data_IF_412100635580
#
_entry.id   IF_412100635580
#
_cell.length_a   1.000
_cell.length_b   1.000
_cell.length_c   1.000
_cell.angle_alpha   90.00
_cell.angle_beta   90.00
_cell.angle_gamma   90.00
#
_symmetry.space_group_name_H-M   'P 1'
#
loop_
_entity.id
_entity.type
_entity.pdbx_description
1 polymer ?
#
# COMPACT_ATOMS: atom_id res chain seq x y z
N UNK A 1 -20.48 41.74 -25.43
CA UNK A 1 -19.10 41.56 -25.30
C UNK A 1 -19.26 39.92 -24.49
N UNK A 2 -19.32 38.98 -25.10
CA UNK A 2 -19.32 37.54 -24.16
C UNK A 2 -17.65 37.08 -23.78
N UNK A 3 -17.51 36.89 -22.62
CA UNK A 3 -16.27 36.52 -22.21
C UNK A 3 -15.96 34.58 -22.89
N UNK A 4 -15.17 34.56 -23.71
CA UNK A 4 -14.93 32.87 -23.74
C UNK A 4 -14.37 32.17 -22.74
N UNK A 5 -14.99 31.31 -22.45
CA UNK A 5 -14.59 30.33 -21.66
C UNK A 5 -13.11 30.47 -21.62
N UNK A 6 -12.15 30.66 -20.54
CA UNK A 6 -10.94 30.40 -20.75
C UNK A 6 -10.94 28.48 -20.60
N UNK A 7 -10.41 28.26 -21.89
CA UNK A 7 -9.78 26.94 -21.58
C UNK A 7 -9.40 27.04 -20.54
N UNK A 8 -9.70 24.93 -19.85
CA UNK A 8 -8.84 24.74 -18.74
C UNK A 8 -7.40 24.36 -18.85
N UNK A 9 -6.25 25.39 -18.21
CA UNK A 9 -5.39 25.07 -18.13
C UNK A 9 -4.73 23.92 -18.21
N UNK A 10 -3.91 23.13 -19.30
CA UNK A 10 -3.16 21.75 -18.90
C UNK A 10 -2.79 21.76 -17.68
N UNK A 11 -2.73 20.52 -17.02
CA UNK A 11 -2.56 20.05 -15.74
C UNK A 11 -0.75 20.16 -15.97
N UNK A 12 -0.34 21.06 -15.07
CA UNK A 12 0.93 21.47 -14.96
C UNK A 12 1.91 20.24 -14.99
N UNK A 13 2.81 19.43 -15.73
CA UNK A 13 3.65 18.41 -15.91
C UNK A 13 4.73 18.55 -14.62
N UNK A 14 4.54 17.53 -14.23
CA UNK A 14 5.43 16.70 -12.69
C UNK A 14 6.66 17.01 -12.98
N UNK A 15 7.66 17.63 -11.83
CA UNK A 15 8.89 17.65 -12.04
C UNK A 15 9.70 16.23 -11.98
N UNK A 16 10.49 16.33 -13.41
CA UNK A 16 11.38 15.29 -13.46
C UNK A 16 11.99 14.19 -11.90
N UNK A 17 11.74 14.83 -11.13
CA UNK A 17 12.11 14.90 -9.75
C UNK A 17 11.36 13.48 -8.98
N UNK A 18 10.09 14.18 -9.51
CA UNK A 18 9.12 13.06 -8.19
C UNK A 18 9.35 11.50 -8.90
N UNK A 19 8.97 11.07 -10.33
CA UNK A 19 8.93 9.97 -10.57
C UNK A 19 10.23 8.95 -10.12
N UNK A 20 11.21 10.05 -10.52
CA UNK A 20 13.08 9.21 -10.27
C UNK A 20 13.10 9.09 -9.24
N UNK A 21 12.95 10.02 -7.81
CA UNK A 21 13.20 9.53 -6.59
C UNK A 21 12.26 8.42 -5.93
N UNK A 22 10.43 8.80 -6.55
CA UNK A 22 9.88 7.73 -6.25
C UNK A 22 10.18 6.40 -6.09
N UNK A 23 10.67 6.55 -7.64
CA UNK A 23 11.30 4.88 -7.95
C UNK A 23 12.23 4.57 -7.01
N UNK A 24 13.21 5.44 -7.16
CA UNK A 24 14.33 4.66 -6.03
C UNK A 24 14.22 4.34 -4.87
N UNK A 25 13.47 5.35 -4.21
CA UNK A 25 12.23 5.08 -2.96
C UNK A 25 11.92 3.56 -2.78
N UNK A 26 10.92 3.46 -3.96
CA UNK A 26 10.27 2.11 -3.68
C UNK A 26 11.66 0.91 -3.82
N UNK A 27 12.12 1.04 -4.66
CA UNK A 27 13.22 -0.27 -4.74
C UNK A 27 13.91 0.10 -4.02
N UNK A 28 14.82 1.02 -2.94
CA UNK A 28 15.55 0.88 -1.89
C UNK A 28 14.59 -0.20 -0.45
N UNK A 29 13.11 0.45 -0.35
CA UNK A 29 12.63 0.43 0.33
C UNK A 29 11.98 -1.26 0.22
N UNK A 30 11.76 -1.30 -1.10
CA UNK A 30 11.57 -3.03 -1.18
C UNK A 30 12.64 -3.89 -0.87
N UNK A 31 13.50 -3.69 -1.20
CA UNK A 31 14.69 -4.41 -1.28
C UNK A 31 15.28 -4.31 0.12
N UNK A 32 14.84 -3.48 0.59
CA UNK A 32 15.43 -3.19 2.22
C UNK A 32 14.55 -4.33 3.05
N UNK A 33 12.96 -4.63 2.38
CA UNK A 33 11.40 -5.63 3.23
C UNK A 33 12.32 -6.99 3.34
N UNK A 34 13.30 -7.33 1.82
CA UNK A 34 13.42 -8.32 1.61
C UNK A 34 14.32 -9.07 2.71
N UNK A 35 15.61 -8.01 3.60
CA UNK A 35 16.73 -8.30 3.86
C UNK A 35 16.57 -8.73 5.06
N UNK A 36 15.05 -8.39 6.32
CA UNK A 36 14.80 -9.35 7.65
C UNK A 36 13.08 -8.86 7.49
N UNK A 37 12.29 -9.42 6.37
CA UNK A 37 10.64 -9.13 6.89
C UNK A 37 10.13 -8.06 6.91
N UNK A 38 10.76 -6.90 6.92
CA UNK A 38 10.35 -5.99 7.87
C UNK A 38 10.64 -5.32 9.07
N UNK A 39 11.85 -6.18 9.49
CA UNK A 39 12.13 -6.20 10.85
C UNK A 39 13.28 -5.50 11.30
N UNK A 40 13.41 -5.04 12.84
CA UNK A 40 14.95 -4.31 13.02
C UNK A 40 16.17 -4.92 12.87
N UNK A 41 16.93 -4.31 12.17
CA UNK A 41 18.23 -4.47 11.62
C UNK A 41 18.79 -3.38 11.47
N UNK A 42 19.86 -3.35 11.49
CA UNK A 42 20.76 -1.90 11.66
C UNK A 42 21.27 -1.59 9.80
N UNK A 43 20.75 -2.19 9.09
CA UNK A 43 20.95 -2.12 7.48
C UNK A 43 19.36 -1.92 7.16
N UNK A 44 18.26 -2.39 7.92
CA UNK A 44 17.27 -2.64 7.56
C UNK A 44 16.59 -0.86 7.96
N UNK A 45 17.31 -0.32 8.93
CA UNK A 45 16.84 0.88 9.61
C UNK A 45 17.94 2.07 8.03
N UNK A 46 19.15 1.63 7.81
CA UNK A 46 20.00 2.40 6.58
C UNK A 46 18.71 2.57 5.77
N UNK A 47 18.28 1.64 5.03
CA UNK A 47 17.30 1.40 4.06
C UNK A 47 16.22 2.09 4.20
N UNK A 48 15.93 1.77 5.09
CA UNK A 48 14.50 3.12 5.40
C UNK A 48 14.74 4.34 5.55
N UNK A 49 15.76 4.79 6.46
CA UNK A 49 16.30 6.14 6.16
C UNK A 49 16.76 6.79 4.61
N UNK A 50 17.50 6.14 3.96
CA UNK A 50 17.52 5.99 2.58
C UNK A 50 15.73 6.40 1.99
N UNK A 51 15.14 5.46 1.96
CA UNK A 51 13.67 5.88 1.69
C UNK A 51 13.46 7.25 1.46
N UNK A 52 13.33 7.38 2.95
CA UNK A 52 12.58 8.18 3.52
C UNK A 52 13.32 9.77 2.90
N UNK A 53 14.71 9.66 2.65
CA UNK A 53 15.31 10.76 2.00
C UNK A 53 15.16 10.76 0.77
N UNK A 54 14.70 9.99 0.15
CA UNK A 54 14.22 9.58 -1.57
C UNK A 54 13.00 10.29 -1.57
N UNK A 55 12.20 10.07 -0.89
CA UNK A 55 10.62 10.19 -0.75
C UNK A 55 10.65 11.99 -0.68
N UNK A 56 11.48 12.23 0.64
CA UNK A 56 11.97 13.88 0.67
C UNK A 56 11.82 14.49 -0.92
N UNK A 57 13.08 13.88 -0.73
CA UNK A 57 13.54 14.53 -2.46
C UNK A 57 12.19 14.45 -3.55
N UNK A 58 11.46 13.49 -3.56
CA UNK A 58 10.91 13.36 -4.72
C UNK A 58 9.52 14.38 -4.34
N UNK A 59 9.03 14.70 -3.03
CA UNK A 59 8.27 15.85 -2.64
C UNK A 59 8.81 17.16 -3.00
N UNK A 60 9.70 17.57 -1.97
CA UNK A 60 10.47 18.46 -1.64
C UNK A 60 11.73 19.06 -2.73
N UNK A 61 12.56 18.70 -3.16
CA UNK A 61 13.75 18.75 -4.30
C UNK A 61 13.70 19.67 -5.16
N UNK A 62 14.65 19.96 -5.25
CA UNK A 62 14.77 21.22 -7.08
C UNK A 62 14.25 20.71 -7.83
N UNK A 63 13.40 21.02 -8.74
CA UNK A 63 12.44 20.50 -10.05
C UNK A 63 13.27 20.81 -11.13
N UNK A 64 13.09 19.87 -12.08
CA UNK A 64 13.67 20.00 -13.59
C UNK A 64 12.52 19.63 -13.85
N UNK A 65 11.46 20.90 -14.71
CA UNK A 65 10.67 20.53 -15.48
C UNK A 65 11.03 20.84 -17.04
N UNK A 66 12.20 21.09 -17.52
CA UNK A 66 12.43 20.97 -19.03
C UNK A 66 12.19 20.10 -19.63
N UNK A 67 11.27 19.98 -20.93
CA UNK A 67 11.13 18.80 -21.45
C UNK A 67 12.35 18.21 -22.18
N UNK A 68 12.31 16.81 -21.80
CA UNK A 68 13.60 16.03 -22.43
C UNK A 68 13.14 14.50 -22.82
N UNK A 69 13.49 14.53 -24.54
CA UNK A 69 13.26 13.80 -25.21
C UNK A 69 13.24 12.16 -24.64
N UNK A 70 14.87 12.39 -23.88
CA UNK A 70 15.01 10.81 -23.81
C UNK A 70 14.29 9.89 -22.04
N UNK A 71 13.55 10.76 -21.93
CA UNK A 71 13.47 11.02 -19.77
C UNK A 71 12.70 9.96 -19.90
N UNK A 72 11.13 9.50 -20.43
CA UNK A 72 10.55 8.51 -20.14
C UNK A 72 11.18 7.02 -20.72
N UNK A 73 12.18 7.18 -21.71
CA UNK A 73 12.80 5.87 -21.98
C UNK A 73 14.09 5.51 -20.79
N UNK A 74 14.71 7.19 -20.64
CA UNK A 74 15.19 6.52 -19.35
C UNK A 74 14.99 5.81 -17.85
N UNK A 75 13.43 6.89 -17.82
CA UNK A 75 12.67 6.22 -16.36
C UNK A 75 12.38 4.43 -16.37
N UNK A 76 12.21 4.34 -17.96
CA UNK A 76 11.61 3.19 -17.98
C UNK A 76 12.90 1.76 -17.97
N UNK A 77 13.87 2.64 -18.33
CA UNK A 77 15.19 1.45 -18.16
C UNK A 77 15.57 1.52 -16.93
N UNK A 78 15.43 2.91 -16.15
CA UNK A 78 15.36 2.44 -14.89
C UNK A 78 14.52 1.68 -13.71
N UNK A 79 13.26 1.82 -14.23
CA UNK A 79 12.06 0.50 -13.79
C UNK A 79 12.27 -1.07 -14.21
N UNK A 80 13.14 -1.13 -15.60
CA UNK A 80 13.66 -2.30 -16.40
C UNK A 80 14.73 -2.67 -15.10
N UNK A 81 15.66 -2.02 -14.74
CA UNK A 81 16.66 -2.34 -13.80
C UNK A 81 16.49 -2.31 -12.01
N UNK A 82 15.35 -1.99 -11.74
CA UNK A 82 14.63 -2.28 -10.30
C UNK A 82 14.19 -3.13 -10.62
N UNK A 83 13.43 -3.92 -11.33
CA UNK A 83 12.51 -4.75 -11.82
C UNK A 83 13.81 -6.09 -11.51
N UNK A 84 15.06 -5.98 -12.42
CA UNK A 84 15.74 -6.94 -12.21
C UNK A 84 16.10 -7.17 -10.57
N UNK A 85 16.80 -6.11 -9.68
CA UNK A 85 16.92 -6.44 -9.00
C UNK A 85 15.76 -7.38 -7.74
N UNK A 86 14.64 -6.60 -7.98
CA UNK A 86 13.56 -7.47 -7.70
C UNK A 86 13.73 -8.81 -7.55
N UNK A 87 13.35 -9.22 -8.69
CA UNK A 87 13.70 -10.63 -9.67
C UNK A 87 14.58 -11.28 -9.15
N UNK A 88 15.72 -10.76 -8.97
CA UNK A 88 16.91 -11.54 -8.33
C UNK A 88 16.74 -11.59 -6.68
N UNK A 89 15.88 -10.85 -6.11
CA UNK A 89 15.75 -10.80 -4.80
C UNK A 89 14.72 -12.18 -4.50
N UNK A 90 13.37 -12.31 -5.32
CA UNK A 90 12.83 -13.21 -5.48
C UNK A 90 13.58 -14.72 -5.25
N UNK A 91 14.42 -14.83 -6.40
CA UNK A 91 15.01 -15.95 -6.77
C UNK A 91 16.20 -16.15 -5.70
N UNK A 92 16.82 -15.44 -4.89
CA UNK A 92 17.65 -15.78 -4.07
C UNK A 92 17.02 -16.06 -2.40
N UNK A 93 15.90 -15.63 -1.69
CA UNK A 93 15.23 -16.55 -0.60
C UNK A 93 13.65 -16.81 -0.96
N UNK A 94 13.42 -17.71 0.07
CA UNK A 94 11.74 -17.88 -0.09
C UNK A 94 11.00 -17.13 -0.29
N UNK A 95 9.97 -17.08 -1.14
CA UNK A 95 9.12 -15.92 -1.12
C UNK A 95 8.26 -15.52 -0.38
N UNK A 96 8.15 -16.74 0.67
CA UNK A 96 7.27 -16.37 1.87
C UNK A 96 7.52 -16.97 2.98
N UNK A 97 7.14 -17.35 4.25
CA UNK A 97 8.31 -17.91 5.11
C UNK A 97 7.17 -19.03 5.84
N UNK A 98 6.25 -19.44 5.59
CA UNK A 98 5.41 -20.76 5.91
C UNK A 98 5.23 -21.82 4.86
N UNK A 99 6.02 -21.55 4.12
CA UNK A 99 5.72 -22.55 2.94
C UNK A 99 6.34 -24.41 3.33
N UNK A 100 5.22 -25.29 3.10
CA UNK A 100 5.45 -26.52 3.22
C UNK A 100 5.80 -27.17 1.91
N UNK A 101 7.48 -27.60 2.20
CA UNK A 101 7.36 -28.11 0.76
C UNK A 101 8.24 -29.13 0.99
N UNK A 102 8.23 -30.54 0.61
CA UNK A 102 8.79 -31.79 0.53
C UNK A 102 9.81 -31.85 -0.79
N UNK A 103 11.24 -32.47 -1.32
CA UNK A 103 11.48 -32.92 -2.36
C UNK A 103 12.65 -32.13 -2.69
N UNK A 104 12.73 -32.94 -3.92
CA UNK A 104 13.60 -31.68 -5.00
C UNK A 104 13.23 -30.51 -5.71
N UNK A 105 12.31 -30.39 -6.60
CA UNK A 105 11.54 -28.94 -7.50
C UNK A 105 10.44 -28.52 -7.15
N UNK A 106 9.77 -28.27 -5.67
CA UNK A 106 8.59 -28.01 -5.64
C UNK A 106 8.17 -26.56 -6.00
N UNK A 107 9.50 -26.09 -6.04
CA UNK A 107 9.38 -24.32 -6.93
C UNK A 107 9.77 -24.33 -8.53
N UNK A 108 9.85 -25.49 -8.61
CA UNK A 108 9.78 -25.43 -10.75
C UNK A 108 8.65 -24.57 -10.98
N UNK A 109 7.21 -24.80 -10.72
CA UNK A 109 5.84 -23.87 -11.07
C UNK A 109 6.13 -22.37 -10.82
N UNK A 110 6.89 -22.22 -9.51
CA UNK A 110 6.57 -21.25 -9.27
C UNK A 110 7.66 -20.17 -9.95
N UNK A 111 8.85 -20.93 -10.17
CA UNK A 111 10.14 -20.17 -10.95
C UNK A 111 9.42 -19.76 -12.41
N UNK A 112 8.98 -20.90 -12.96
CA UNK A 112 8.37 -20.98 -14.40
C UNK A 112 7.37 -19.54 -14.57
N UNK A 113 6.14 -19.41 -13.77
CA UNK A 113 5.28 -18.34 -13.55
C UNK A 113 6.38 -16.90 -13.22
N UNK A 114 7.72 -16.75 -12.68
CA UNK A 114 8.10 -15.99 -12.50
C UNK A 114 9.28 -15.65 -13.46
N UNK A 115 9.28 -16.44 -14.11
CA UNK A 115 10.25 -16.08 -15.54
C UNK A 115 9.15 -15.67 -16.34
N UNK A 116 7.98 -16.12 -16.44
CA UNK A 116 7.10 -15.55 -17.48
C UNK A 116 6.60 -13.98 -17.13
N UNK A 117 6.57 -14.07 -15.81
CA UNK A 117 6.08 -12.51 -15.23
C UNK A 117 7.16 -11.74 -15.79
N UNK A 118 9.06 -11.90 -15.52
CA UNK A 118 10.22 -11.06 -16.46
C UNK A 118 9.82 -11.01 -17.24
N UNK A 119 9.78 -12.00 -18.27
CA UNK A 119 9.42 -11.92 -19.85
C UNK A 119 8.68 -11.08 -20.23
N UNK A 120 7.09 -10.74 -19.78
CA UNK A 120 6.06 -9.85 -19.81
C UNK A 120 6.69 -7.98 -19.30
N UNK A 121 6.94 -8.72 -18.52
CA UNK A 121 7.49 -7.00 -17.49
C UNK A 121 8.16 -6.31 -18.98
N UNK A 122 9.41 -6.81 -18.95
CA UNK A 122 10.18 -6.86 -20.16
C UNK A 122 9.87 -5.80 -21.52
N UNK A 123 8.74 -6.97 -22.29
CA UNK A 123 7.88 -6.79 -23.03
C UNK A 123 7.34 -5.60 -23.07
N UNK A 124 6.58 -5.02 -21.56
CA UNK A 124 5.90 -4.10 -21.25
C UNK A 124 6.32 -2.88 -21.31
N UNK A 125 8.01 -2.98 -20.82
CA UNK A 125 9.16 -1.58 -21.04
C UNK A 125 9.16 -1.31 -22.34
N UNK A 126 9.91 -1.96 -22.89
CA UNK A 126 10.59 -1.80 -24.47
C UNK A 126 9.55 -2.37 -25.67
N UNK A 127 8.44 -2.83 -25.37
CA UNK A 127 7.77 -3.25 -26.76
C UNK A 127 6.46 -1.88 -27.09
N UNK A 128 6.16 -2.17 -28.17
CA UNK A 128 4.56 -1.21 -28.48
C UNK A 128 3.34 -1.41 -27.69
N UNK A 129 2.51 -0.28 -27.93
CA UNK A 129 1.67 0.12 -27.17
C UNK A 129 0.60 -1.04 -27.11
N UNK A 130 0.13 -2.05 -28.10
CA UNK A 130 -0.75 -3.45 -28.14
C UNK A 130 0.02 -4.00 -27.30
N UNK A 131 1.04 -4.12 -27.40
CA UNK A 131 1.84 -5.54 -26.53
C UNK A 131 1.35 -4.93 -25.11
N UNK A 132 1.37 -3.83 -24.57
CA UNK A 132 1.15 -3.77 -23.46
C UNK A 132 -0.35 -3.83 -22.81
N UNK A 133 -1.48 -3.53 -23.76
CA UNK A 133 -3.14 -4.00 -23.89
C UNK A 133 -3.04 -5.08 -23.71
N UNK A 134 -2.26 -6.13 -24.17
CA UNK A 134 -2.12 -8.03 -24.01
C UNK A 134 -1.50 -7.98 -22.62
N UNK A 135 -0.29 -7.82 -22.42
CA UNK A 135 0.59 -8.03 -21.88
C UNK A 135 0.22 -7.64 -19.80
N UNK A 136 -0.44 -6.25 -20.04
CA UNK A 136 -0.53 -6.34 -18.58
C UNK A 136 -1.95 -7.01 -18.35
N UNK A 137 -2.71 -7.51 -19.02
CA UNK A 137 -3.81 -8.58 -18.64
C UNK A 137 -3.16 -9.81 -18.42
N UNK A 138 -1.94 -10.17 -19.18
CA UNK A 138 -1.12 -11.52 -19.16
C UNK A 138 -0.47 -11.68 -17.50
N UNK A 139 0.18 -10.29 -17.14
CA UNK A 139 0.86 -10.30 -16.19
C UNK A 139 0.31 -10.08 -14.68
N UNK A 140 -1.41 -9.75 -14.85
CA UNK A 140 -1.88 -9.72 -13.69
C UNK A 140 -2.49 -11.28 -13.43
N UNK A 141 -2.88 -12.49 -14.51
CA UNK A 141 -2.90 -13.78 -14.89
C UNK A 141 -1.69 -14.07 -14.20
N UNK A 142 -0.46 -14.11 -14.89
CA UNK A 142 0.32 -14.93 -14.07
C UNK A 142 0.51 -14.36 -12.57
N UNK A 143 0.41 -13.62 -11.85
CA UNK A 143 0.43 -12.86 -10.65
C UNK A 143 -0.37 -13.80 -9.99
N UNK A 144 -1.91 -14.10 -10.20
CA UNK A 144 -2.87 -14.72 -9.47
C UNK A 144 -2.68 -15.90 -9.60
N UNK A 145 -1.67 -16.94 -10.47
CA UNK A 145 -1.17 -17.92 -10.28
C UNK A 145 -0.34 -18.10 -9.57
N UNK A 146 1.14 -17.16 -9.36
CA UNK A 146 1.89 -17.38 -8.37
C UNK A 146 1.42 -16.99 -7.03
N UNK A 147 0.71 -16.08 -6.70
CA UNK A 147 -0.09 -15.74 -5.43
C UNK A 147 -1.15 -17.09 -4.97
N UNK A 148 -1.94 -17.61 -5.94
CA UNK A 148 -2.69 -18.92 -5.75
C UNK A 148 -1.63 -20.11 -5.18
N UNK A 149 -0.41 -20.67 -5.66
CA UNK A 149 0.40 -20.82 -5.59
C UNK A 149 0.99 -21.06 -4.41
N UNK A 150 1.26 -19.91 -3.55
CA UNK A 150 1.65 -19.68 -2.35
C UNK A 150 0.62 -20.01 -1.24
N UNK A 151 -0.66 -19.70 -1.57
CA UNK A 151 -1.78 -19.96 -0.67
C UNK A 151 -2.03 -21.45 -0.55
N UNK A 152 -1.85 -22.09 -1.44
CA UNK A 152 -2.04 -23.36 -1.57
C UNK A 152 -0.55 -24.97 -0.86
N UNK A 153 0.81 -23.88 -0.70
CA UNK A 153 1.59 -24.14 -0.48
C UNK A 153 1.95 -23.57 0.99
N UNK A 154 1.32 -22.28 1.52
CA UNK A 154 1.05 -22.04 3.13
C UNK A 154 -0.20 -22.29 3.37
N UNK A 155 -0.71 -23.06 3.49
CA UNK A 155 -2.45 -22.91 3.49
C UNK A 155 -2.49 -22.25 5.47
N UNK A 156 -2.00 -22.80 6.33
CA UNK A 156 -1.79 -22.22 7.94
C UNK A 156 -0.95 -21.05 7.96
N UNK A 157 -0.89 -20.71 7.87
CA UNK A 157 0.22 -19.79 8.42
C UNK A 157 0.18 -19.44 10.08
N UNK A 158 1.41 -19.16 10.79
CA UNK A 158 1.59 -18.90 12.58
C UNK A 158 1.01 -17.45 12.36
N UNK A 159 0.18 -16.66 12.07
CA UNK A 159 -0.28 -15.70 12.55
C UNK A 159 -1.34 -15.16 12.82
N UNK A 160 -1.47 -14.17 14.06
CA UNK A 160 -3.08 -14.02 14.67
C UNK A 160 -3.95 -12.91 13.61
N UNK A 161 -3.06 -12.55 12.70
CA UNK A 161 -3.66 -11.82 11.61
C UNK A 161 -4.95 -12.65 10.72
N UNK A 162 -4.16 -13.38 10.06
CA UNK A 162 -4.70 -14.88 9.45
C UNK A 162 -6.04 -14.94 10.65
N UNK A 163 -5.74 -15.56 11.44
CA UNK A 163 -6.65 -15.68 12.20
C UNK A 163 -8.10 -14.67 12.63
N UNK A 164 -8.09 -13.59 13.09
CA UNK A 164 -8.85 -12.93 12.89
C UNK A 164 -9.45 -12.65 11.77
N UNK A 165 -8.93 -12.57 10.28
CA UNK A 165 -9.75 -12.13 9.28
C UNK A 165 -10.59 -13.76 9.14
N UNK A 166 -9.82 -14.92 9.04
CA UNK A 166 -10.95 -15.93 9.17
C UNK A 166 -11.98 -16.03 9.91
N UNK A 167 -11.70 -16.21 11.26
CA UNK A 167 -12.92 -16.33 12.20
C UNK A 167 -13.81 -15.12 12.93
N UNK A 168 -13.32 -13.28 11.80
CA UNK A 168 -13.79 -12.70 11.81
C UNK A 168 -14.93 -12.21 10.72
N UNK A 169 -14.51 -13.12 9.87
CA UNK A 169 -14.97 -13.50 8.56
C UNK A 169 -16.26 -14.40 8.91
N UNK A 170 -16.30 -15.50 9.49
CA UNK A 170 -16.86 -16.76 9.94
C UNK A 170 -18.18 -16.28 10.75
N UNK A 171 -17.92 -15.18 12.04
CA UNK A 171 -18.58 -14.39 12.83
C UNK A 171 -19.44 -13.84 12.22
N UNK A 172 -19.63 -12.97 11.24
CA UNK A 172 -19.98 -12.04 10.17
C UNK A 172 -21.26 -13.19 9.68
N UNK A 173 -20.82 -13.90 9.20
CA UNK A 173 -21.48 -14.70 8.36
C UNK A 173 -22.33 -15.90 9.14
N UNK A 174 -21.91 -16.56 10.32
CA UNK A 174 -23.44 -16.70 11.27
C UNK A 174 -24.11 -15.79 11.94
N UNK A 175 -23.93 -14.55 11.28
CA UNK A 175 -24.82 -13.27 11.95
C UNK A 175 -24.08 -12.71 13.22
N UNK A 176 -23.30 -13.18 13.87
CA UNK A 176 -23.12 -12.21 15.11
C UNK A 176 -22.14 -10.90 15.11
N UNK A 177 -21.12 -10.64 15.92
CA UNK A 177 -20.48 -9.27 16.09
C UNK A 177 -18.93 -9.85 16.18
N UNK A 178 -18.66 -9.17 14.85
CA UNK A 178 -16.93 -9.80 14.88
C UNK A 178 -16.21 -8.78 15.87
N UNK A 179 -16.96 -7.60 16.33
CA UNK A 179 -16.27 -6.89 17.01
C UNK A 179 -16.50 -6.94 18.64
N UNK A 180 -17.28 -8.09 18.81
CA UNK A 180 -17.94 -8.53 20.09
C UNK A 180 -17.09 -10.01 20.34
N UNK A 181 -16.93 -10.45 19.55
CA UNK A 181 -16.14 -11.46 19.72
C UNK A 181 -14.85 -11.45 20.68
N UNK A 182 -14.02 -12.78 20.47
CA UNK A 182 -12.88 -12.92 21.48
C UNK A 182 -11.93 -14.03 20.37
N UNK A 183 -10.84 -13.69 20.43
CA UNK A 183 -9.69 -15.11 19.89
C UNK A 183 -8.86 -15.87 20.51
N UNK A 184 -8.24 -16.66 19.63
CA UNK A 184 -7.56 -17.74 20.95
C UNK A 184 -6.02 -16.95 20.62
N UNK A 185 -5.52 -16.74 21.56
CA UNK A 185 -3.91 -16.43 21.53
C UNK A 185 -3.25 -17.74 21.63
N UNK A 186 -2.65 -17.64 20.05
CA UNK A 186 -2.15 -18.67 19.06
C UNK A 186 -0.51 -18.84 19.62
N UNK A 187 -0.23 -17.77 20.51
CA UNK A 187 1.41 -17.91 20.68
C UNK A 187 2.14 -18.08 22.11
N UNK A 188 0.77 -18.66 22.72
CA UNK A 188 1.16 -19.11 24.06
C UNK A 188 1.80 -18.10 25.01
N UNK A 189 2.05 -16.89 24.60
CA UNK A 189 2.60 -15.71 25.59
C UNK A 189 1.74 -14.61 25.37
N UNK A 190 1.78 -13.55 26.41
CA UNK A 190 1.47 -12.47 26.37
C UNK A 190 1.77 -11.47 26.03
N UNK A 191 3.09 -11.65 25.72
CA UNK A 191 4.30 -10.20 25.11
C UNK A 191 3.94 -9.54 23.79
N UNK A 192 3.15 -10.03 22.88
CA UNK A 192 2.77 -8.94 21.51
C UNK A 192 1.52 -8.73 22.14
N UNK A 193 0.90 -8.66 23.36
CA UNK A 193 -0.62 -8.07 23.24
C UNK A 193 -0.44 -7.15 24.95
N UNK A 194 -1.27 -5.65 24.61
CA UNK A 194 -0.55 -5.23 26.16
C UNK A 194 -1.62 -5.61 27.22
N UNK A 195 -1.33 -5.16 28.26
CA UNK A 195 -1.71 -5.49 29.41
C UNK A 195 -3.20 -5.31 29.58
N UNK A 196 -4.01 -6.42 30.13
CA UNK A 196 -5.64 -7.08 29.93
C UNK A 196 -5.72 -7.57 29.27
N UNK A 197 -5.23 -7.40 27.99
CA UNK A 197 -5.59 -8.05 26.48
C UNK A 197 -5.58 -9.31 26.16
N UNK A 198 -5.15 -10.12 26.96
CA UNK A 198 -5.17 -11.17 26.88
C UNK A 198 -5.42 -12.23 28.50
N UNK A 199 -6.26 -13.52 28.21
CA UNK A 199 -5.97 -14.17 29.19
C UNK A 199 -6.73 -15.68 29.35
N UNK A 200 -6.25 -16.49 30.07
CA UNK A 200 -6.50 -17.79 29.67
C UNK A 200 -6.65 -18.23 28.16
N UNK A 201 -5.73 -18.04 28.04
CA UNK A 201 -5.21 -18.50 26.04
C UNK A 201 -6.34 -17.64 25.14
N UNK A 202 -7.36 -16.83 25.75
CA UNK A 202 -8.15 -15.86 24.53
C UNK A 202 -7.12 -14.38 24.58
N UNK A 203 -7.78 -13.80 23.56
CA UNK A 203 -7.70 -12.40 23.55
C UNK A 203 -8.96 -11.82 23.44
N UNK A 204 -8.80 -10.60 24.55
CA UNK A 204 -9.98 -10.21 25.34
C UNK A 204 -10.40 -8.61 24.17
N UNK A 205 -10.37 -8.79 22.34
CA UNK A 205 -11.10 -7.71 22.04
C UNK A 205 -10.99 -8.57 20.54
N UNK A 206 -12.65 -8.13 19.80
CA UNK A 206 -12.85 -8.47 18.77
C UNK A 206 -11.89 -8.04 17.44
N UNK A 207 -12.71 -8.11 16.48
CA UNK A 207 -12.06 -7.85 15.28
C UNK A 207 -11.01 -6.31 14.81
N UNK A 208 -9.92 -6.28 14.71
CA UNK A 208 -9.11 -5.18 15.10
C UNK A 208 -8.87 -4.14 13.97
N UNK A 209 -9.82 -4.31 12.92
CA UNK A 209 -9.52 -3.34 11.47
C UNK A 209 -10.92 -2.97 11.32
N UNK A 210 -11.23 -1.66 10.63
CA UNK A 210 -12.65 -1.18 10.32
C UNK A 210 -13.20 -2.07 9.59
N UNK A 211 -14.66 -2.24 9.08
CA UNK A 211 -15.32 -2.76 8.55
C UNK A 211 -15.34 -2.89 7.11
N UNK A 212 -14.81 -2.55 6.39
CA UNK A 212 -14.27 -2.69 5.05
C UNK A 212 -13.39 -3.66 4.67
N UNK A 213 -12.78 -3.82 5.30
CA UNK A 213 -11.75 -4.55 5.25
C UNK A 213 -12.31 -6.00 5.60
N UNK A 214 -13.29 -6.33 7.01
CA UNK A 214 -13.69 -7.32 7.06
C UNK A 214 -14.48 -8.01 5.79
N UNK A 215 -15.53 -6.86 5.26
CA UNK A 215 -16.54 -7.27 4.13
C UNK A 215 -15.27 -7.71 2.71
N UNK A 216 -14.36 -7.50 2.36
CA UNK A 216 -13.40 -7.69 1.71
C UNK A 216 -12.79 -8.74 2.04
N UNK A 217 -12.20 -9.57 3.43
CA UNK A 217 -11.90 -10.65 3.95
C UNK A 217 -13.50 -11.88 3.97
N UNK A 218 -14.75 -11.50 3.73
CA UNK A 218 -15.22 -12.31 4.12
C UNK A 218 -15.99 -12.59 2.86
N UNK A 219 -15.68 -11.28 1.56
CA UNK A 219 -15.79 -12.35 0.11
C UNK A 219 -14.88 -13.51 -0.25
N UNK A 220 -13.51 -13.08 0.05
CA UNK A 220 -12.43 -14.05 -0.17
C UNK A 220 -12.75 -15.53 0.51
N UNK A 221 -13.31 -15.47 1.93
CA UNK A 221 -13.95 -16.87 2.92
C UNK A 221 -14.77 -17.33 1.96
N UNK A 222 -15.83 -16.99 1.56
CA UNK A 222 -17.32 -16.85 0.84
C UNK A 222 -17.22 -17.91 -0.78
N UNK A 223 -15.80 -17.42 -1.72
CA UNK A 223 -15.41 -17.41 -2.66
C UNK A 223 -15.03 -18.57 -2.65
N UNK A 224 -13.73 -18.85 -1.90
CA UNK A 224 -13.01 -19.48 -2.03
C UNK A 224 -12.16 -20.11 -0.88
N UNK A 225 -12.88 -19.93 -0.07
CA UNK A 225 -12.81 -20.62 1.60
C UNK A 225 -11.69 -19.93 2.08
N UNK A 226 -10.88 -18.97 1.76
CA UNK A 226 -10.14 -18.44 2.65
C UNK A 226 -10.06 -17.22 2.49
N UNK A 227 -9.85 -16.08 3.11
CA UNK A 227 -9.97 -14.63 3.12
C UNK A 227 -8.63 -14.11 2.38
N UNK A 228 -7.72 -14.62 2.23
CA UNK A 228 -6.54 -14.36 1.22
C UNK A 228 -6.76 -14.04 -0.07
N UNK A 229 -7.22 -14.85 -0.59
CA UNK A 229 -7.95 -14.43 -1.98
C UNK A 229 -8.55 -13.79 -2.63
N UNK A 230 -9.06 -12.83 -1.84
CA UNK A 230 -9.74 -11.18 -1.79
C UNK A 230 -8.14 -10.64 -1.86
N UNK A 231 -7.43 -10.70 -1.01
CA UNK A 231 -6.19 -9.85 -0.81
C UNK A 231 -5.51 -10.30 -2.24
N UNK A 232 -5.00 -11.28 -2.69
CA UNK A 232 -4.76 -11.58 -3.72
C UNK A 232 -5.11 -11.16 -4.91
N UNK A 233 -6.53 -11.17 -5.07
CA UNK A 233 -7.64 -10.15 -6.15
C UNK A 233 -7.30 -8.59 -5.91
N UNK A 234 -7.52 -8.21 -4.74
CA UNK A 234 -6.96 -6.72 -4.72
C UNK A 234 -5.59 -6.33 -4.60
N UNK A 235 -4.78 -7.12 -4.88
CA UNK A 235 -3.14 -6.80 -5.39
C UNK A 235 -3.35 -6.75 -6.57
N UNK A 236 -3.85 -7.58 -7.72
CA UNK A 236 -4.08 -7.97 -9.38
C UNK A 236 -4.82 -6.36 -9.46
N UNK A 237 -5.73 -6.12 -9.01
CA UNK A 237 -6.83 -5.10 -9.47
C UNK A 237 -5.79 -3.61 -8.67
N UNK A 238 -5.36 -3.60 -8.06
CA UNK A 238 -4.38 -2.91 -7.36
C UNK A 238 -3.32 -1.96 -8.39
N UNK A 239 -2.77 -3.12 -8.85
CA UNK A 239 -1.95 -3.00 -10.21
C UNK A 239 -2.54 -2.87 -11.53
N UNK A 240 -3.49 -3.46 -11.77
CA UNK A 240 -4.51 -2.73 -12.95
C UNK A 240 -4.92 -1.50 -13.00
N UNK A 241 -5.27 -1.21 -11.84
CA UNK A 241 -5.42 0.39 -11.73
C UNK A 241 -4.12 1.13 -11.88
N UNK A 242 -3.59 0.39 -11.46
CA UNK A 242 -1.69 1.36 -11.90
C UNK A 242 -1.49 1.67 -13.10
N UNK A 243 -1.47 0.45 -13.60
CA UNK A 243 -1.27 0.46 -15.44
C UNK A 243 -2.00 1.04 -16.20
N UNK A 244 -3.14 1.55 -16.15
CA UNK A 244 -4.24 2.11 -16.68
C UNK A 244 -5.29 3.33 -16.73
N UNK A 245 -4.06 3.80 -15.23
CA UNK A 245 -4.43 5.34 -14.32
C UNK A 245 -4.12 6.48 -15.95
N UNK A 246 -3.33 6.08 -16.56
CA UNK A 246 -3.05 7.18 -16.92
C UNK A 246 -2.38 6.16 -18.60
N UNK A 247 -1.93 5.07 -18.62
CA UNK A 247 -1.79 4.23 -19.47
C UNK A 247 -0.08 4.44 -20.23
N UNK A 248 0.50 3.50 -20.65
CA UNK A 248 1.54 3.82 -21.21
C UNK A 248 2.69 3.03 -20.32
N UNK A 249 4.05 3.00 -20.96
CA UNK A 249 4.79 1.86 -20.17
C UNK A 249 5.33 2.22 -18.65
N UNK A 250 5.45 3.36 -18.45
CA UNK A 250 5.41 3.81 -17.04
C UNK A 250 4.29 3.46 -16.14
N UNK A 251 3.14 3.39 -16.32
CA UNK A 251 2.05 2.51 -15.85
C UNK A 251 2.28 1.33 -15.74
N UNK A 252 2.37 0.31 -16.79
CA UNK A 252 2.41 -0.88 -16.79
C UNK A 252 3.77 -1.20 -16.37
N UNK A 253 4.94 -0.76 -16.38
CA UNK A 253 6.49 -0.89 -15.86
C UNK A 253 6.44 -0.71 -13.74
N UNK A 254 5.84 0.46 -13.55
CA UNK A 254 5.01 0.38 -12.09
C UNK A 254 3.84 -0.55 -11.68
N UNK A 255 3.63 -1.25 -12.60
CA UNK A 255 2.60 -1.99 -12.23
C UNK A 255 3.09 -3.27 -11.72
N UNK A 256 4.48 -3.71 -12.91
CA UNK A 256 5.47 -4.29 -12.56
C UNK A 256 6.16 -4.23 -11.48
N UNK A 257 6.49 -3.51 -10.92
CA UNK A 257 7.54 -3.22 -10.22
C UNK A 257 6.98 -3.47 -9.08
N UNK A 258 5.30 -3.44 -8.41
CA UNK A 258 4.36 -3.53 -7.24
C UNK A 258 4.22 -5.23 -7.26
N UNK A 259 3.96 -6.12 -8.16
CA UNK A 259 3.73 -6.78 -7.97
C UNK A 259 4.75 -7.87 -7.64
N UNK A 260 5.97 -7.47 -8.29
CA UNK A 260 6.81 -8.54 -8.33
C UNK A 260 7.96 -7.75 -7.44
N UNK A 261 6.76 -6.82 -6.06
CA UNK A 261 8.09 -6.54 -5.25
C UNK A 261 8.49 -7.37 -4.20
N UNK A 262 9.76 -7.39 -3.64
CA UNK A 262 9.99 -8.33 -2.77
C UNK A 262 8.94 -8.26 -1.51
N UNK A 263 8.96 -9.70 -0.93
CA UNK A 263 8.14 -10.04 0.15
C UNK A 263 6.41 -9.42 -0.06
N UNK A 264 6.14 -9.24 -1.37
CA UNK A 264 4.89 -9.23 -1.62
C UNK A 264 3.79 -10.35 -1.03
N UNK A 265 4.86 -11.23 -1.43
CA UNK A 265 4.10 -12.79 -1.39
C UNK A 265 3.60 -13.29 0.03
N UNK A 266 5.09 -12.56 0.93
CA UNK A 266 5.11 -12.67 2.11
C UNK A 266 3.85 -12.05 2.93
N UNK A 267 3.55 -11.07 2.44
CA UNK A 267 2.26 -10.01 2.79
C UNK A 267 1.00 -10.51 2.76
N UNK A 268 1.08 -11.20 1.70
CA UNK A 268 -0.36 -11.87 1.48
C UNK A 268 -0.25 -13.48 2.25
N UNK A 269 0.71 -14.43 2.61
CA UNK A 269 0.87 -15.45 3.24
C UNK A 269 0.26 -14.55 4.24
N UNK A 270 0.98 -14.08 5.00
CA UNK A 270 0.09 -13.22 6.36
C UNK A 270 -0.61 -12.45 6.45
N UNK A 271 -2.19 -12.57 5.51
CA UNK A 271 -3.06 -11.85 5.33
C UNK A 271 -3.07 -10.81 6.15
N UNK A 272 -2.25 -9.74 5.79
CA UNK A 272 -2.50 -8.31 5.87
C UNK A 272 -2.94 -7.99 5.42
N UNK A 273 -3.54 -6.79 5.81
CA UNK A 273 -4.87 -5.98 5.33
C UNK A 273 -5.01 -5.06 4.01
N UNK A 274 -3.36 -4.80 4.14
CA UNK A 274 -3.13 -3.92 3.03
C UNK A 274 -3.14 -3.80 1.42
N UNK A 275 -3.22 -5.08 1.32
CA UNK A 275 -3.96 -5.36 -0.15
C UNK A 275 -5.15 -4.58 -0.73
N UNK A 276 -5.91 -4.38 0.44
CA UNK A 276 -7.36 -3.76 0.39
C UNK A 276 -6.93 -2.12 -0.19
N UNK A 277 -6.38 -1.77 1.29
CA UNK A 277 -5.69 -0.11 1.08
C UNK A 277 -5.23 0.13 -0.26
N UNK A 278 -4.08 -0.68 -0.98
CA UNK A 278 -3.30 -0.40 -2.12
C UNK A 278 -4.23 -0.66 -3.25
N UNK A 279 -5.49 -1.12 -2.92
CA UNK A 279 -6.69 -1.26 -4.06
C UNK A 279 -7.21 -0.01 -4.07
N UNK A 280 -7.61 0.47 -3.07
CA UNK A 280 -8.35 2.09 -3.00
C UNK A 280 -7.82 3.07 -3.24
N UNK A 281 -6.92 3.24 -2.68
CA UNK A 281 -5.46 4.23 -2.88
C UNK A 281 -5.30 4.19 -4.32
N UNK A 282 -5.29 3.05 -5.10
CA UNK A 282 -5.26 2.66 -6.74
C UNK A 282 -6.30 3.31 -7.51
N UNK A 283 -7.65 2.69 -6.84
CA UNK A 283 -8.62 2.89 -7.46
C UNK A 283 -9.23 4.32 -7.08
N UNK A 284 -8.54 5.66 -6.35
CA UNK A 284 -8.91 7.16 -6.16
C UNK A 284 -7.92 7.65 -7.10
N UNK A 285 -6.57 7.40 -7.06
CA UNK A 285 -6.10 7.94 -8.28
C UNK A 285 -6.35 7.57 -9.82
N UNK A 286 -6.89 6.10 -10.06
CA UNK A 286 -7.24 5.88 -11.05
C UNK A 286 -8.42 6.65 -11.13
N UNK A 287 -9.80 6.99 -10.23
CA UNK A 287 -10.51 7.82 -10.52
C UNK A 287 -10.43 9.29 -10.69
N UNK A 288 -9.42 9.88 -10.36
CA UNK A 288 -8.94 11.00 -10.39
C UNK A 288 -8.94 11.11 -11.98
N UNK A 289 -8.00 10.67 -12.52
CA UNK A 289 -7.72 10.77 -14.55
C UNK A 289 -9.04 10.08 -15.09
N UNK A 290 -9.69 8.80 -14.81
CA UNK A 290 -10.89 8.24 -16.07
C UNK A 290 -12.15 8.04 -15.13
N UNK A 291 -11.74 8.82 -13.54
CA UNK A 291 -13.74 8.69 -13.36
C UNK A 291 -14.42 9.39 -12.42
N UNK A 292 -13.59 10.82 -11.91
CA UNK A 292 -13.71 11.74 -11.07
C UNK A 292 -14.94 11.96 -11.10
N UNK A 293 -16.33 11.79 -11.31
CA UNK A 293 -17.58 11.53 -10.60
C UNK A 293 -17.49 10.54 -9.44
N UNK A 294 -16.77 8.90 -9.31
CA UNK A 294 -16.49 8.23 -8.28
C UNK A 294 -15.57 8.96 -7.50
N UNK A 295 -15.12 9.89 -7.75
CA UNK A 295 -14.08 9.63 -6.96
C UNK A 295 -13.73 9.78 -5.36
N UNK A 296 -15.35 11.10 -5.19
CA UNK A 296 -15.41 11.08 -3.62
C UNK A 296 -15.75 9.81 -2.70
N UNK A 297 -16.68 8.86 -3.74
CA UNK A 297 -16.98 7.73 -3.43
C UNK A 297 -15.73 6.59 -2.79
N UNK A 298 -15.24 6.75 -3.79
CA UNK A 298 -13.86 5.94 -3.43
C UNK A 298 -12.75 6.02 -2.47
N UNK A 299 -12.69 7.19 -2.95
CA UNK A 299 -11.70 7.89 -1.72
C UNK A 299 -12.11 7.72 -0.40
N UNK A 300 -13.96 7.79 -0.12
CA UNK A 300 -14.56 7.71 0.99
C UNK A 300 -14.37 6.35 1.95
N UNK A 301 -14.79 4.99 1.12
CA UNK A 301 -14.32 3.81 1.32
C UNK A 301 -12.53 3.94 1.64
N UNK A 302 -11.23 4.30 0.54
CA UNK A 302 -9.80 4.17 1.08
C UNK A 302 -10.36 4.65 2.42
N UNK A 303 -10.79 5.78 2.67
CA UNK A 303 -10.70 6.57 4.39
C UNK A 303 -11.44 5.63 5.11
N UNK A 304 -12.38 4.54 4.62
CA UNK A 304 -13.06 3.63 6.04
C UNK A 304 -12.28 2.30 6.05
N UNK A 305 -11.52 1.38 4.70
CA UNK A 305 -10.65 0.63 5.11
C UNK A 305 -9.82 0.12 6.22
N UNK A 306 -8.89 1.16 6.90
CA UNK A 306 -7.74 1.37 7.64
C UNK A 306 -8.18 2.81 8.91
N UNK A 307 -7.21 2.17 10.08
CA UNK A 307 -7.70 3.40 10.80
C UNK A 307 -6.71 4.72 10.72
N UNK A 308 -5.78 4.45 9.93
CA UNK A 308 -4.51 5.43 9.75
C UNK A 308 -4.47 6.37 8.67
N UNK A 309 -6.02 5.73 7.27
CA UNK A 309 -6.25 6.95 6.25
C UNK A 309 -6.44 8.22 7.02
N UNK A 310 -6.84 8.50 8.36
CA UNK A 310 -7.11 9.74 8.37
C UNK A 310 -6.05 10.61 8.29
N UNK A 311 -4.50 10.65 7.50
CA UNK A 311 -3.99 11.45 7.04
C UNK A 311 -3.94 11.80 5.57
N UNK A 312 -4.73 10.91 5.52
CA UNK A 312 -5.40 11.25 3.76
C UNK A 312 -6.16 12.41 3.54
N UNK A 313 -6.83 13.06 4.32
CA UNK A 313 -7.56 13.88 4.74
C UNK A 313 -7.15 15.27 4.20
N UNK A 314 -6.19 15.83 4.91
CA UNK A 314 -5.46 17.24 4.17
C UNK A 314 -4.69 17.07 2.95
N UNK A 315 -4.17 15.77 2.48
CA UNK A 315 -3.50 15.52 1.16
C UNK A 315 -4.41 15.34 -0.10
N UNK A 316 -6.32 15.40 0.28
CA UNK A 316 -6.89 15.20 -1.02
C UNK A 316 -7.28 16.71 -1.53
N UNK A 317 -6.19 17.93 -0.64
CA UNK A 317 -6.27 19.00 -1.94
C UNK A 317 -5.18 19.10 -2.55
N UNK A 318 -4.56 18.02 -2.67
CA UNK A 318 -3.71 17.80 -4.13
C UNK A 318 -4.32 17.19 -5.07
N UNK A 319 -5.26 16.33 -4.69
CA UNK A 319 -6.33 15.67 -5.48
C UNK A 319 -7.09 16.53 -6.42
N UNK A 320 -7.50 17.57 -6.02
CA UNK A 320 -8.44 19.17 -6.69
C UNK A 320 -7.96 19.78 -7.44
N UNK A 321 -8.35 20.46 -8.39
CA UNK A 321 -7.65 21.16 -9.30
C UNK A 321 -7.75 23.25 -8.00
N UNK A 322 -9.29 22.52 -7.28
CA UNK A 322 -9.45 24.20 -6.78
C UNK A 322 -9.98 23.57 -5.27
N UNK A 323 -9.79 24.65 -4.31
CA UNK A 323 -9.92 24.50 -3.08
C UNK A 323 -11.87 24.29 -2.92
N UNK A 324 -12.12 25.22 -3.49
CA UNK A 324 -13.63 25.20 -3.35
C UNK A 324 -13.83 23.98 -3.66
N UNK A 325 -13.93 22.90 -4.25
CA UNK A 325 -14.31 21.93 -4.57
C UNK A 325 -13.65 20.68 -3.83
N UNK A 326 -12.71 21.44 -2.80
CA UNK A 326 -12.23 20.21 -1.64
C UNK A 326 -13.56 19.58 -0.92
N UNK A 327 -14.37 20.86 -0.28
CA UNK A 327 -15.76 20.27 0.24
C UNK A 327 -16.95 19.68 -0.20
N UNK A 328 -16.75 19.55 -1.35
CA UNK A 328 -17.75 18.53 -2.05
C UNK A 328 -17.21 17.39 -2.42
N UNK A 329 -15.95 17.10 -2.42
CA UNK A 329 -14.91 15.40 -1.68
C UNK A 329 -15.26 15.52 -0.88
N UNK A 330 -14.71 15.87 0.31
CA UNK A 330 -14.73 15.52 1.87
C UNK A 330 -15.73 15.61 2.07
N UNK A 331 -17.12 15.59 1.97
CA UNK A 331 -18.54 15.57 2.38
C UNK A 331 -18.95 14.29 1.79
N UNK A 332 -18.93 14.02 1.41
CA UNK A 332 -19.18 12.73 0.17
C UNK A 332 -18.44 11.92 0.99
N UNK A 333 -17.24 11.38 0.66
CA UNK A 333 -16.32 10.77 1.09
C UNK A 333 -16.59 10.16 2.49
N UNK A 334 -16.71 11.92 3.72
CA UNK A 334 -17.08 11.41 5.23
C UNK A 334 -18.39 10.50 4.91
N UNK A 335 -19.46 10.96 4.41
CA UNK A 335 -20.77 10.06 4.02
C UNK A 335 -20.48 8.67 3.57
N UNK A 336 -19.84 8.35 2.84
CA UNK A 336 -19.50 7.03 2.36
C UNK A 336 -19.08 5.96 3.37
N UNK A 337 -17.99 7.08 4.44
CA UNK A 337 -17.01 5.91 4.81
C UNK A 337 -17.93 5.81 6.36
N UNK A 338 -19.21 6.58 6.90
CA UNK A 338 -19.72 6.54 7.65
C UNK A 338 -20.98 5.23 7.47
N UNK A 339 -21.20 5.28 6.13
CA UNK A 339 -22.48 4.58 5.45
C UNK A 339 -21.79 3.46 5.53
N UNK A 340 -20.44 2.80 5.50
CA UNK A 340 -19.98 1.28 5.37
C UNK A 340 -19.75 1.06 6.41
N UNK A 341 -19.76 2.05 7.62
CA UNK A 341 -18.86 1.53 8.85
C UNK A 341 -20.07 1.84 10.35
N UNK A 342 -20.80 2.14 10.11
CA UNK A 342 -22.80 2.63 11.01
C UNK A 342 -23.11 0.90 11.29
N UNK A 343 -22.98 0.30 9.94
CA UNK A 343 -23.74 -0.63 10.38
C UNK A 343 -23.52 -1.84 11.30
N UNK A 344 -21.82 -1.89 11.19
CA UNK A 344 -21.04 -2.36 12.31
C UNK A 344 -20.84 -2.17 13.49
N UNK A 345 -20.29 -0.71 13.79
CA UNK A 345 -20.13 0.02 15.01
C UNK A 345 -21.36 0.16 16.32
N UNK A 346 -22.63 0.71 15.21
CA UNK A 346 -23.68 0.73 15.82
C UNK A 346 -24.71 -0.12 16.88
N UNK A 347 -24.48 -2.15 16.43
CA UNK A 347 -25.23 -2.13 16.94
C UNK A 347 -24.14 -2.87 18.64
N UNK A 348 -22.70 -2.58 18.62
CA UNK A 348 -22.54 -2.29 19.91
C UNK A 348 -20.75 -1.46 20.08
N UNK A 349 -20.97 -0.08 19.88
CA UNK A 349 -20.16 0.71 20.08
C UNK A 349 -19.10 0.88 20.68
N UNK A 350 -19.60 -0.05 22.09
CA UNK A 350 -18.15 0.03 23.25
C UNK A 350 -17.20 -0.93 22.35
N UNK A 351 -18.07 -2.32 21.63
CA UNK A 351 -16.98 -3.44 21.56
C UNK A 351 -16.13 -2.82 20.22
N UNK A 352 -16.98 -1.87 19.12
CA UNK A 352 -16.55 -1.38 18.42
C UNK A 352 -14.83 -0.44 18.61
N UNK A 353 -15.40 -0.02 19.51
CA UNK A 353 -14.34 1.42 20.15
C UNK A 353 -13.37 0.65 20.25
N UNK A 354 -13.21 -0.37 21.43
CA UNK A 354 -12.41 -1.07 21.91
C UNK A 354 -11.78 -2.17 20.98
N UNK A 355 -12.13 -2.53 20.43
CA UNK A 355 -11.43 -3.63 19.36
C UNK A 355 -10.16 -2.68 18.14
N UNK A 356 -11.91 -1.65 17.82
CA UNK A 356 -10.97 -1.23 16.36
C UNK A 356 -9.86 -0.07 16.69
N UNK A 357 -10.22 0.77 17.97
CA UNK A 357 -9.34 1.94 18.83
C UNK A 357 -8.69 1.47 19.79
N UNK A 358 -9.40 1.86 20.77
CA UNK A 358 -8.52 1.47 21.97
C UNK A 358 -7.76 0.31 22.24
N UNK A 359 -7.77 -0.84 21.45
CA UNK A 359 -6.25 -1.75 21.43
C UNK A 359 -5.26 -1.43 20.72
N UNK A 360 -5.23 -0.42 19.56
CA UNK A 360 -4.27 -0.03 18.92
C UNK A 360 -3.44 1.23 20.07
N UNK A 361 -4.05 1.59 21.29
CA UNK A 361 -3.41 2.59 22.13
C UNK A 361 -3.00 1.50 23.12
N UNK A 362 -3.44 0.87 23.54
CA UNK A 362 -3.12 -0.36 24.43
C UNK A 362 -1.86 -1.26 24.17
N UNK A 363 -1.55 -1.22 23.00
CA UNK A 363 -0.42 -2.11 22.25
C UNK A 363 0.89 -2.05 22.42
N UNK A 364 1.68 -2.70 23.23
CA UNK A 364 3.28 -2.46 23.56
C UNK A 364 4.05 -1.95 23.14
N UNK A 365 5.19 -1.62 23.02
CA UNK A 365 5.97 -1.19 22.13
C UNK A 365 6.88 -2.48 21.41
N UNK A 366 6.98 -2.63 20.31
CA UNK A 366 7.65 -3.75 19.54
C UNK A 366 8.71 -3.31 18.94
N UNK A 367 10.01 -3.82 20.19
CA UNK A 367 11.36 -4.04 19.84
C UNK A 367 11.81 -4.10 18.71
N UNK A 368 11.05 -5.21 17.90
CA UNK A 368 11.82 -6.01 16.52
C UNK A 368 10.94 -5.09 15.77
N UNK A 369 10.06 -4.01 15.62
CA UNK A 369 9.47 -3.28 14.80
C UNK A 369 10.47 -2.53 13.54
N UNK A 370 10.40 -2.72 12.18
CA UNK A 370 11.70 -1.99 12.15
C UNK A 370 10.84 -0.18 11.94
N UNK A 371 11.57 0.38 13.18
CA UNK A 371 11.36 2.01 13.17
C UNK A 371 12.43 2.33 14.14
N UNK A 372 12.63 3.96 13.82
CA UNK A 372 13.41 4.43 14.73
C UNK A 372 13.23 4.65 16.14
N UNK A 373 12.23 4.96 16.85
CA UNK A 373 11.61 4.38 18.16
C UNK A 373 11.89 2.72 19.09
N UNK A 374 11.53 1.85 17.98
CA UNK A 374 11.83 0.45 18.11
C UNK A 374 13.22 0.82 18.22
N UNK A 375 14.22 1.18 17.46
CA UNK A 375 15.40 0.93 17.74
C UNK A 375 16.00 1.85 19.11
N UNK A 376 15.51 2.91 19.03
CA UNK A 376 15.79 3.88 20.57
C UNK A 376 15.44 2.63 21.72
N UNK A 377 14.38 2.11 21.31
CA UNK A 377 13.96 1.46 23.08
C UNK A 377 14.88 -0.10 22.87
N UNK A 378 14.98 -0.73 21.82
CA UNK A 378 16.34 -1.62 21.52
C UNK A 378 17.63 -1.63 22.17
N UNK A 379 18.16 -0.33 22.43
CA UNK A 379 19.28 0.44 22.82
C UNK A 379 19.36 0.66 24.09
N UNK A 380 17.93 0.03 25.00
CA UNK A 380 18.07 0.35 26.46
C UNK A 380 17.33 1.51 27.05
N UNK A 381 17.00 2.62 25.99
CA UNK A 381 16.24 3.71 26.31
C UNK A 381 14.94 3.76 26.36
N UNK A 382 14.44 4.36 27.67
CA UNK A 382 12.81 4.54 27.94
C UNK A 382 12.07 4.76 26.68
N UNK A 383 10.71 4.17 26.85
CA UNK A 383 9.91 4.35 25.90
C UNK A 383 9.30 5.69 25.10
N UNK A 384 9.72 6.42 23.93
CA UNK A 384 9.66 7.72 23.96
C UNK A 384 7.91 8.06 24.15
N UNK A 385 7.28 9.13 24.02
CA UNK A 385 6.09 9.36 24.07
C UNK A 385 5.68 8.88 22.40
N UNK A 386 3.88 8.70 22.66
CA UNK A 386 3.54 8.44 21.95
C UNK A 386 3.01 9.46 20.86
N UNK A 387 3.14 10.77 21.20
CA UNK A 387 2.51 11.99 20.25
C UNK A 387 3.67 12.11 18.94
N UNK A 388 4.89 11.57 19.11
CA UNK A 388 6.65 11.95 17.94
C UNK A 388 6.06 11.71 16.81
N UNK A 389 5.58 10.54 16.64
CA UNK A 389 5.21 10.14 15.09
C UNK A 389 3.48 11.13 14.37
N UNK A 390 2.77 11.49 15.18
CA UNK A 390 2.20 12.70 15.20
C UNK A 390 2.38 14.30 14.48
N UNK A 391 4.05 14.43 15.35
CA UNK A 391 3.73 15.89 15.51
C UNK A 391 5.13 15.79 13.78
N UNK A 392 5.58 14.48 14.01
CA UNK A 392 6.34 14.22 12.18
C UNK A 392 5.64 14.17 10.83
N UNK A 393 4.51 13.49 11.05
CA UNK A 393 3.27 13.75 10.30
C UNK A 393 3.11 15.24 9.94
N UNK A 394 2.43 15.51 11.00
CA UNK A 394 2.20 17.03 11.43
C UNK A 394 3.16 17.84 10.08
N UNK A 395 4.28 18.13 10.40
CA UNK A 395 5.43 18.32 9.59
C UNK A 395 5.73 18.32 8.62
N UNK A 396 5.41 17.00 7.58
CA UNK A 396 5.27 16.18 6.64
C UNK A 396 4.65 16.73 5.69
N UNK A 397 3.02 16.60 6.31
CA UNK A 397 1.68 17.08 5.60
C UNK A 397 2.26 18.65 4.99
N UNK A 398 2.83 19.19 6.22
CA UNK A 398 2.73 20.45 5.67
C UNK A 398 3.41 21.09 4.86
N UNK A 399 4.34 20.30 4.53
CA UNK A 399 5.51 20.38 3.87
C UNK A 399 5.15 19.80 2.21
N UNK A 400 4.18 18.76 2.87
CA UNK A 400 3.80 18.05 1.29
C UNK A 400 2.60 19.22 0.75
N UNK A 401 1.58 19.57 1.34
CA UNK A 401 0.90 20.29 1.05
C UNK A 401 1.19 22.10 0.46
N UNK A 402 2.93 22.48 0.86
CA UNK A 402 3.82 23.22 0.70
C UNK A 402 4.24 23.01 -0.75
N UNK A 403 4.75 22.14 -1.45
CA UNK A 403 5.94 21.21 -2.18
C UNK A 403 5.06 20.57 -3.41
N UNK A 404 4.77 19.46 -2.48
CA UNK A 404 4.09 18.63 -3.64
C UNK A 404 3.33 19.32 -4.57
N UNK A 405 3.27 18.52 -6.00
CA UNK A 405 2.65 18.97 -6.92
C UNK A 405 1.23 18.64 -6.64
N UNK A 406 0.26 20.06 -7.44
CA UNK A 406 -1.13 19.50 -7.10
C UNK A 406 -1.86 18.77 -8.47
N UNK A 407 -1.37 17.35 -8.58
CA UNK A 407 -1.53 16.35 -9.43
C UNK A 407 -1.75 15.08 -8.82
N UNK A 408 -2.64 14.05 -9.01
CA UNK A 408 -2.72 12.57 -8.62
C UNK A 408 -1.00 11.71 -8.48
N UNK A 409 -0.20 12.26 -8.95
CA UNK A 409 0.98 12.08 -8.64
C UNK A 409 1.65 12.15 -7.37
N UNK A 410 1.85 13.71 -7.48
CA UNK A 410 1.89 14.76 -5.98
C UNK A 410 1.28 13.83 -4.60
N UNK A 411 -0.11 13.40 -5.02
CA UNK A 411 -1.16 13.13 -4.22
C UNK A 411 -0.45 11.91 -3.12
N UNK A 412 -0.55 10.70 -4.56
CA UNK A 412 0.38 9.77 -4.40
C UNK A 412 2.01 9.30 -3.59
N UNK A 413 2.70 10.76 -3.94
CA UNK A 413 3.95 10.82 -3.43
C UNK A 413 4.23 11.57 -1.97
N UNK A 414 2.99 12.36 -2.04
CA UNK A 414 2.84 12.62 -0.23
C UNK A 414 2.10 11.62 0.38
N UNK A 415 1.21 10.90 -0.12
CA UNK A 415 1.07 9.71 0.97
C UNK A 415 2.22 8.64 1.28
N UNK A 416 2.71 8.27 0.25
CA UNK A 416 4.16 7.23 0.70
C UNK A 416 5.03 7.99 1.64
N UNK A 417 5.32 9.66 1.57
CA UNK A 417 5.96 10.40 2.58
C UNK A 417 5.74 10.43 3.91
N UNK A 418 4.22 10.73 4.04
CA UNK A 418 3.40 10.10 5.17
C UNK A 418 3.49 9.48 6.01
N UNK A 419 3.13 8.35 5.03
CA UNK A 419 2.98 7.19 6.07
C UNK A 419 4.47 6.47 6.17
N UNK A 420 5.82 6.26 5.27
CA UNK A 420 6.92 6.52 5.88
C UNK A 420 7.48 6.96 6.83
N UNK A 421 7.24 7.99 6.91
CA UNK A 421 6.97 8.74 8.21
C UNK A 421 6.64 8.53 9.60
N UNK A 422 5.04 8.29 9.22
CA UNK A 422 4.24 7.70 10.37
C UNK A 422 4.87 6.00 10.90
N UNK A 423 5.08 5.66 10.18
CA UNK A 423 5.52 3.94 10.16
C UNK A 423 6.98 4.13 10.99
N UNK A 424 7.80 5.10 10.41
CA UNK A 424 9.12 4.95 10.68
C UNK A 424 9.29 5.64 12.51
N UNK A 425 8.49 6.24 12.81
CA UNK A 425 8.21 6.87 14.48
C UNK A 425 7.41 6.04 14.87
N UNK A 426 6.68 5.01 14.30
CA UNK A 426 5.98 4.37 15.42
C UNK A 426 6.26 3.31 16.39
N UNK A 427 5.56 2.85 17.39
CA UNK A 427 5.47 1.75 18.26
C UNK A 427 5.76 0.18 17.33
N UNK A 428 5.37 0.50 16.51
CA UNK A 428 5.07 -0.76 15.61
C UNK A 428 4.66 -0.30 14.34
N UNK A 429 5.78 -1.28 13.83
CA UNK A 429 5.78 -0.89 12.33
C UNK A 429 6.65 -2.06 11.60
N UNK A 430 5.77 -3.02 10.79
CA UNK A 430 6.52 -4.59 10.04
C UNK A 430 6.28 -4.26 8.43
N UNK A 431 6.48 -5.47 7.82
CA UNK A 431 6.68 -5.26 6.50
C UNK A 431 5.32 -5.10 5.86
N UNK A 432 4.21 -4.80 6.34
CA UNK A 432 2.95 -4.96 5.76
C UNK A 432 2.95 -3.17 5.38
N UNK A 433 3.07 -2.91 6.40
CA UNK A 433 3.16 -1.31 6.68
C UNK A 433 4.14 -0.73 5.26
N UNK A 434 5.02 -1.08 5.27
CA UNK A 434 6.19 -0.62 4.27
C UNK A 434 5.37 -1.05 3.11
N UNK A 435 4.90 -2.14 2.89
CA UNK A 435 4.14 -2.46 1.48
C UNK A 435 3.57 -1.65 1.24
N UNK A 436 2.64 -0.94 1.82
CA UNK A 436 1.71 0.05 1.32
C UNK A 436 2.68 1.67 1.08
N UNK A 437 3.84 1.73 1.83
CA UNK A 437 4.60 2.24 1.14
C UNK A 437 5.24 2.55 -0.33
N UNK A 438 5.69 1.02 -0.74
CA UNK A 438 6.07 1.18 -2.00
C UNK A 438 4.70 0.74 -2.76
N UNK A 439 3.63 0.49 -2.96
CA UNK A 439 2.65 0.61 -3.34
C UNK A 439 2.23 1.95 -4.11
N UNK A 440 2.63 3.22 -2.75
CA UNK A 440 2.03 3.93 -3.23
C UNK A 440 3.46 5.48 -4.04
N UNK A 441 4.27 5.01 -3.55
CA UNK A 441 5.90 4.98 -4.34
C UNK A 441 5.39 4.60 -6.16
N UNK A 442 5.16 3.85 -5.86
CA UNK A 442 4.74 3.05 -7.42
C UNK A 442 3.62 3.50 -8.16
N UNK A 443 2.54 3.89 -7.44
CA UNK A 443 1.54 4.13 -7.70
C UNK A 443 1.80 6.02 -8.44
N UNK A 444 2.88 6.57 -7.33
CA UNK A 444 3.62 8.18 -8.09
C UNK A 444 3.79 7.85 -9.13
N UNK A 445 4.92 7.10 -9.71
CA UNK A 445 5.39 6.96 -10.91
C UNK A 445 4.61 6.52 -11.46
N UNK A 446 3.36 5.70 -11.88
CA UNK A 446 2.67 5.24 -12.62
C UNK A 446 1.68 6.19 -13.29
N UNK A 447 1.50 7.03 -12.13
CA UNK A 447 0.42 8.75 -12.73
C UNK A 447 1.17 9.69 -12.51
N UNK A 448 2.75 10.02 -13.06
CA UNK A 448 3.14 10.58 -13.10
C UNK A 448 2.95 11.28 -14.51
N UNK A 449 2.78 12.56 -15.19
CA UNK A 449 3.14 13.33 -15.94
C UNK A 449 4.08 14.06 -16.42
N UNK A 450 4.85 13.40 -17.52
CA UNK A 450 6.47 13.57 -17.68
C UNK A 450 6.16 15.14 -18.56
N UNK A 451 7.00 16.43 -18.17
CA UNK A 451 7.09 17.13 -19.32
C UNK A 451 7.44 16.80 -20.78
N UNK A 452 6.75 16.98 -21.56
CA UNK A 452 6.65 16.20 -23.04
C UNK A 452 7.17 17.87 -23.68
N UNK A 453 8.59 17.60 -24.98
CA UNK A 453 8.74 18.38 -25.45
C UNK A 453 7.52 19.15 -26.66
N UNK A 454 6.81 18.31 -26.88
CA UNK A 454 5.21 18.64 -28.06
C UNK A 454 4.22 19.85 -27.13
N UNK A 455 4.05 21.12 -27.26
CA UNK A 455 3.29 21.80 -27.33
C UNK A 455 3.86 23.06 -27.92
N UNK A 456 4.39 23.87 -28.87
CA UNK A 456 4.39 25.03 -29.49
C UNK A 456 3.30 24.51 -30.58
N UNK A 457 2.23 25.19 -30.35
CA UNK A 457 0.97 26.02 -31.49
C UNK A 457 1.30 27.26 -31.58
N UNK A 458 1.76 27.49 -32.77
CA UNK A 458 1.84 28.98 -33.29
C UNK A 458 0.58 30.05 -33.06
#
# INVERSE_FOLDING_TARGET
MESTPSLPQPPLADPWRLPVFCLAAASVLALTLQLTNGTLREDSLQGLTRCLGLSLLAVVGPGFRRPWRWAEPVLALLLGVALLWQLQALLSDYPSSALRLNGPWPFAPFHRHLATAALVSGALLAGPERLRQVGVPVLLGVYLLLGGWILRHAPSPSIDVFVFQLQGADELLRGGNPFAMTFPNIYGHTLWYGEGLARDGRLLFGFPYPPLSLVFATLGRVFAGDPRYAQLVATAVAAGLMAYARGGRLGAGAAALYLLTPRGFFVLEQSWTEPFLVMLLSASVFCAFRFPRALPYVFGLTLAVKQHTVFLVPLAFLLVPEPRRLWGLLWRAGATALAVSLPFALPDVKAFFHSVVALHIHQPFRTESLSYLAAWVARGHAPPPIWIPFVAVALVLGLSLWRAPRSPSGFAAATALTYATFFAFNKQAFCNYYYFVVAALCLAVASARLPSPEVRVE
#
